data_IF_031704548595
#
_entry.id   IF_031704548595
#
_cell.length_a   1.000
_cell.length_b   1.000
_cell.length_c   1.000
_cell.angle_alpha   90.00
_cell.angle_beta   90.00
_cell.angle_gamma   90.00
#
_symmetry.space_group_name_H-M   'P 1'
#
loop_
_entity.id
_entity.type
_entity.pdbx_description
1 polymer ?
#
# COMPACT_ATOMS: atom_id res chain seq x y z
N UNK A 1 -2.12 1.21 -13.17
CA UNK A 1 -2.04 0.43 -11.62
C UNK A 1 -1.16 -0.75 -12.24
N UNK A 2 -0.59 -1.36 -10.86
CA UNK A 2 0.40 -1.98 -11.24
C UNK A 2 -0.09 -3.34 -10.43
N UNK A 3 -0.88 -2.95 -9.31
CA UNK A 3 -1.38 -3.96 -8.41
C UNK A 3 -2.64 -3.95 -8.03
N UNK A 4 -3.61 -5.16 -7.95
CA UNK A 4 -5.11 -5.11 -7.56
C UNK A 4 -5.10 -6.68 -6.99
N UNK A 5 -6.44 -6.11 -6.30
CA UNK A 5 -7.11 -7.76 -5.29
C UNK A 5 -8.16 -8.16 -5.91
N UNK A 6 -8.49 -9.46 -5.57
CA UNK A 6 -9.76 -9.58 -6.60
C UNK A 6 -10.27 -11.02 -5.45
N UNK A 7 -11.53 -10.36 -4.79
CA UNK A 7 -12.11 -12.04 -3.77
C UNK A 7 -12.65 -12.74 -4.63
N UNK A 8 -11.89 -14.29 -4.31
CA UNK A 8 -12.49 -15.32 -5.15
C UNK A 8 -13.06 -16.72 -4.21
N UNK A 9 -13.44 -15.88 -2.81
CA UNK A 9 -14.17 -16.76 -1.93
C UNK A 9 -14.91 -17.78 -3.03
N UNK A 10 -15.87 -17.32 -3.31
CA UNK A 10 -17.05 -17.99 -4.13
C UNK A 10 -16.60 -18.94 -5.07
N UNK A 11 -15.81 -18.76 -5.34
CA UNK A 11 -15.17 -19.64 -6.79
C UNK A 11 -14.19 -20.86 -5.61
N UNK A 12 -13.66 -20.95 -4.54
CA UNK A 12 -12.99 -21.58 -4.17
C UNK A 12 -13.68 -23.08 -4.20
N UNK A 13 -14.78 -23.51 -4.04
CA UNK A 13 -15.51 -24.79 -4.16
C UNK A 13 -15.46 -24.98 -5.72
N UNK A 14 -15.16 -24.28 -6.33
CA UNK A 14 -15.83 -24.45 -7.89
C UNK A 14 -13.90 -25.01 -8.39
N UNK A 15 -13.25 -24.76 -8.35
CA UNK A 15 -11.91 -24.62 -8.81
C UNK A 15 -10.77 -25.14 -7.43
N UNK A 16 -9.35 -25.53 -8.01
CA UNK A 16 -8.03 -24.99 -7.27
C UNK A 16 -8.03 -23.78 -7.47
N UNK A 17 -7.86 -23.20 -6.49
CA UNK A 17 -7.26 -21.64 -6.66
C UNK A 17 -5.96 -21.44 -7.18
N UNK A 18 -5.05 -22.19 -6.74
CA UNK A 18 -4.02 -22.13 -7.73
C UNK A 18 -3.36 -22.07 -8.88
N UNK A 19 -4.59 -23.16 -9.25
CA UNK A 19 -4.12 -23.83 -11.06
C UNK A 19 -5.17 -22.41 -11.75
N UNK A 20 -6.00 -21.98 -10.62
CA UNK A 20 -7.13 -20.81 -10.94
C UNK A 20 -6.21 -19.85 -11.52
N UNK A 21 -5.04 -19.24 -10.60
CA UNK A 21 -4.38 -18.32 -10.69
C UNK A 21 -3.06 -18.80 -11.57
N UNK A 22 -2.88 -19.68 -12.14
CA UNK A 22 -1.72 -19.69 -12.58
C UNK A 22 -2.56 -19.81 -14.08
N UNK A 23 -3.55 -19.91 -14.08
CA UNK A 23 -3.85 -19.95 -15.71
C UNK A 23 -4.37 -17.96 -15.67
N UNK A 24 -4.88 -17.71 -14.81
CA UNK A 24 -5.11 -15.80 -14.67
C UNK A 24 -3.88 -15.57 -15.34
N UNK A 25 -2.82 -16.22 -14.74
CA UNK A 25 -0.73 -15.29 -15.36
C UNK A 25 -0.83 -15.36 -16.55
N UNK A 26 -1.14 -17.18 -17.26
CA UNK A 26 -1.07 -16.99 -18.40
C UNK A 26 -1.80 -16.68 -19.37
N UNK A 27 -2.92 -15.99 -18.96
CA UNK A 27 -3.91 -15.58 -19.73
C UNK A 27 -3.28 -14.28 -19.80
N UNK A 28 -2.96 -13.40 -18.73
CA UNK A 28 -2.39 -12.19 -18.44
C UNK A 28 -0.96 -11.61 -19.50
N UNK A 29 -0.55 -12.87 -19.19
CA UNK A 29 0.92 -12.92 -20.02
C UNK A 29 0.30 -12.91 -21.87
N UNK A 30 -0.43 -13.80 -22.30
CA UNK A 30 -0.88 -13.79 -23.51
C UNK A 30 -1.48 -12.79 -24.01
N UNK A 31 -2.23 -12.50 -23.38
CA UNK A 31 -3.28 -11.21 -24.01
C UNK A 31 -2.70 -9.73 -23.69
N UNK A 32 -1.70 -9.14 -22.25
CA UNK A 32 -1.41 -8.28 -22.72
C UNK A 32 0.36 -8.16 -22.41
N UNK A 33 0.77 -9.28 -22.37
CA UNK A 33 2.07 -9.00 -22.34
C UNK A 33 2.72 -8.48 -20.79
N UNK A 34 2.16 -8.67 -19.57
CA UNK A 34 2.31 -8.79 -18.69
C UNK A 34 2.85 -9.62 -17.76
N UNK A 35 4.05 -9.45 -17.03
CA UNK A 35 4.66 -10.61 -16.26
C UNK A 35 3.84 -10.38 -14.80
N UNK A 36 3.03 -10.98 -14.56
CA UNK A 36 2.88 -10.92 -12.96
C UNK A 36 3.12 -12.16 -12.07
N UNK A 37 2.68 -11.73 -10.78
CA UNK A 37 2.81 -12.67 -9.57
C UNK A 37 1.42 -12.63 -9.18
N UNK A 38 1.23 -13.14 -8.41
CA UNK A 38 -0.55 -13.88 -7.89
C UNK A 38 0.30 -14.02 -6.34
N UNK A 39 -0.63 -13.92 -5.65
CA UNK A 39 -0.52 -13.72 -3.96
C UNK A 39 -1.91 -14.82 -3.40
N UNK A 40 -2.05 -15.47 -3.01
CA UNK A 40 -3.48 -15.61 -2.46
C UNK A 40 -3.43 -15.96 -1.36
N UNK A 41 -4.67 -15.49 -0.38
CA UNK A 41 -4.27 -15.54 1.24
C UNK A 41 -5.84 -15.05 1.59
N UNK A 42 -6.45 -15.53 2.60
CA UNK A 42 -7.89 -15.27 3.71
C UNK A 42 -8.28 -14.01 3.76
N UNK A 43 -7.19 -13.14 3.57
CA UNK A 43 -7.56 -11.28 4.14
C UNK A 43 -6.43 -10.77 2.90
N UNK A 44 -6.48 -9.77 2.42
CA UNK A 44 -5.96 -8.82 1.68
C UNK A 44 -4.21 -8.58 2.14
N UNK A 45 -3.63 -8.32 3.62
CA UNK A 45 -2.40 -8.22 3.96
C UNK A 45 -1.81 -9.89 3.75
N UNK A 46 -2.47 -10.84 3.75
CA UNK A 46 -1.74 -12.26 3.72
C UNK A 46 -1.74 -12.30 1.96
N UNK A 47 -2.71 -11.96 1.49
CA UNK A 47 -2.51 -12.06 0.08
C UNK A 47 -1.42 -11.42 -0.73
N UNK A 48 -1.28 -9.93 0.33
CA UNK A 48 0.25 -9.25 -0.37
C UNK A 48 1.74 -10.09 -0.02
N UNK A 49 1.50 -10.71 1.40
CA UNK A 49 2.40 -11.48 1.86
C UNK A 49 2.43 -12.67 0.81
N UNK A 50 2.02 -13.17 0.45
CA UNK A 50 2.01 -14.69 -0.36
C UNK A 50 2.64 -14.11 -1.88
N UNK A 51 1.82 -12.85 -2.36
CA UNK A 51 2.50 -11.95 -3.39
C UNK A 51 4.42 -12.01 -3.54
N UNK A 52 4.73 -11.17 -2.10
CA UNK A 52 5.79 -11.14 -2.06
C UNK A 52 6.47 -12.32 -2.12
N UNK A 53 6.32 -14.09 -1.69
CA UNK A 53 6.61 -14.82 -1.38
C UNK A 53 6.36 -15.50 -2.42
N UNK A 54 5.95 -15.48 -3.52
CA UNK A 54 5.52 -15.45 -5.24
C UNK A 54 6.84 -14.67 -5.63
N UNK A 55 7.16 -13.97 -5.38
CA UNK A 55 8.24 -12.67 -6.38
C UNK A 55 9.72 -12.95 -6.14
N UNK A 56 9.97 -13.23 -4.71
CA UNK A 56 11.16 -13.49 -4.39
C UNK A 56 11.27 -15.07 -4.13
N UNK A 57 10.57 -16.40 -4.60
CA UNK A 57 11.02 -17.55 -4.20
C UNK A 57 10.45 -17.87 -5.51
N UNK A 58 11.32 -18.10 -6.53
CA UNK A 58 11.17 -19.36 -8.02
C UNK A 58 10.23 -20.00 -7.46
N UNK A 59 10.83 -20.92 -6.66
CA UNK A 59 9.76 -22.28 -6.60
C UNK A 59 8.52 -21.94 -6.88
N UNK A 60 7.69 -21.39 -6.19
CA UNK A 60 6.15 -21.16 -6.23
C UNK A 60 5.86 -20.64 -8.03
N UNK A 61 6.74 -20.96 -8.89
CA UNK A 61 6.22 -20.36 -10.17
C UNK A 61 5.47 -19.22 -10.62
N UNK A 62 5.72 -18.14 -9.83
CA UNK A 62 5.18 -17.02 -9.60
C UNK A 62 3.39 -17.11 -9.08
N UNK A 63 3.08 -17.94 -8.26
CA UNK A 63 1.60 -18.28 -7.33
C UNK A 63 1.92 -19.03 -6.45
N UNK A 64 2.08 -18.00 -5.41
CA UNK A 64 2.17 -18.37 -4.18
C UNK A 64 0.41 -18.42 -2.94
N UNK A 65 -0.28 -19.85 -2.66
CA UNK A 65 -1.38 -20.06 -2.14
C UNK A 65 -0.29 -19.85 -0.47
N UNK A 66 -1.13 -19.04 0.57
CA UNK A 66 -0.35 -19.31 1.59
C UNK A 66 -2.32 -19.69 2.19
N UNK A 67 -3.32 -20.07 2.01
CA UNK A 67 -4.47 -20.30 2.29
C UNK A 67 -4.74 -21.62 2.70
N UNK A 68 -3.92 -22.20 1.79
CA UNK A 68 -3.99 -23.86 1.50
C UNK A 68 -2.44 -24.38 1.54
N UNK A 69 -1.15 -23.67 2.26
CA UNK A 69 -0.34 -23.87 2.24
C UNK A 69 -0.18 -24.43 3.85
N UNK A 70 1.08 -25.69 3.85
CA UNK A 70 1.30 -26.22 5.11
C UNK A 70 1.31 -25.01 6.26
N UNK A 71 1.19 -25.57 7.47
CA UNK A 71 1.39 -24.52 8.47
C UNK A 71 2.75 -24.37 8.94
N UNK A 72 3.58 -25.81 8.91
CA UNK A 72 4.92 -25.85 9.72
C UNK A 72 6.01 -24.86 8.05
N UNK A 73 5.16 -25.38 6.66
CA UNK A 73 6.29 -24.34 6.30
C UNK A 73 6.19 -22.70 5.51
N UNK A 74 4.38 -23.15 6.00
CA UNK A 74 4.33 -21.26 6.08
C UNK A 74 5.12 -20.60 7.20
N UNK A 75 5.12 -21.14 8.39
CA UNK A 75 5.68 -20.50 9.51
C UNK A 75 7.59 -20.33 9.19
N UNK A 76 8.11 -21.25 8.55
CA UNK A 76 9.21 -21.47 8.12
C UNK A 76 9.86 -19.82 6.86
N UNK A 77 8.64 -20.32 5.92
CA UNK A 77 8.69 -18.89 4.92
C UNK A 77 8.56 -17.46 5.93
N UNK A 78 7.46 -17.49 6.36
CA UNK A 78 7.19 -16.23 7.21
C UNK A 78 8.43 -15.86 8.05
N UNK A 79 9.32 -16.62 8.49
CA UNK A 79 10.12 -16.29 9.51
C UNK A 79 11.29 -15.81 9.19
N UNK A 80 11.50 -15.99 7.59
CA UNK A 80 12.37 -15.28 6.87
C UNK A 80 12.25 -13.82 6.09
N UNK A 81 10.93 -13.29 6.67
CA UNK A 81 10.53 -12.40 5.76
C UNK A 81 10.78 -11.25 6.87
N UNK A 82 11.24 -10.35 6.26
CA UNK A 82 11.24 -8.87 7.58
C UNK A 82 10.16 -8.44 7.84
N UNK A 83 9.74 -7.72 8.91
CA UNK A 83 8.71 -7.27 9.10
C UNK A 83 8.58 -5.87 8.68
N UNK A 84 9.36 -5.15 7.79
CA UNK A 84 9.14 -4.26 6.94
C UNK A 84 7.90 -4.82 5.73
N UNK A 85 8.50 -5.79 4.94
CA UNK A 85 7.60 -6.07 3.90
C UNK A 85 6.31 -5.88 4.29
N UNK A 86 5.55 -6.32 5.48
CA UNK A 86 4.10 -6.05 5.54
C UNK A 86 3.74 -5.09 4.84
N UNK A 87 2.25 -4.73 4.37
CA UNK A 87 1.74 -3.48 4.24
C UNK A 87 1.26 -2.86 5.56
N UNK A 88 1.33 -1.56 5.24
CA UNK A 88 1.25 -0.58 5.86
C UNK A 88 2.25 -0.70 7.42
N UNK A 89 3.15 -1.69 7.10
CA UNK A 89 4.31 -1.12 8.04
C UNK A 89 5.48 -0.33 7.33
N UNK A 90 5.29 1.03 7.83
CA UNK A 90 6.32 2.26 7.72
C UNK A 90 7.55 1.88 8.28
N UNK A 91 8.53 2.87 7.85
CA UNK A 91 10.35 2.94 8.37
C UNK A 91 9.55 3.12 10.03
N UNK A 92 9.11 4.23 10.38
CA UNK A 92 9.33 4.19 12.22
C UNK A 92 8.52 3.47 13.09
N UNK A 93 7.37 2.61 12.25
CA UNK A 93 6.68 1.44 12.47
C UNK A 93 7.57 0.19 12.50
N UNK A 94 8.30 -0.28 11.62
CA UNK A 94 9.31 -1.21 11.80
C UNK A 94 10.33 -0.76 12.79
N UNK A 95 11.37 0.23 12.96
CA UNK A 95 11.81 0.52 14.00
C UNK A 95 11.36 0.13 15.43
N UNK A 96 10.09 0.94 15.26
CA UNK A 96 9.78 0.69 16.74
C UNK A 96 9.72 -1.47 17.01
N UNK A 97 8.70 -2.10 15.98
CA UNK A 97 8.66 -2.97 16.16
C UNK A 97 9.91 -3.91 16.25
N UNK A 98 11.24 -3.86 15.47
CA UNK A 98 12.10 -4.16 16.17
C UNK A 98 12.78 -3.64 17.40
N UNK A 99 12.52 -2.58 17.72
CA UNK A 99 13.03 -2.70 19.12
C UNK A 99 12.03 -3.39 19.78
N UNK A 100 11.24 -3.77 19.72
CA UNK A 100 10.20 -4.97 20.41
C UNK A 100 10.96 -6.11 20.09
N UNK A 101 11.33 -6.22 19.62
CA UNK A 101 12.08 -7.81 19.83
C UNK A 101 11.01 -8.63 18.20
N UNK A 102 10.07 -7.49 17.65
CA UNK A 102 9.63 -8.22 16.41
C UNK A 102 10.60 -7.70 15.19
N UNK A 103 11.35 -9.00 14.42
CA UNK A 103 11.97 -8.45 13.42
C UNK A 103 11.27 -9.01 11.86
N UNK A 104 11.10 -10.61 12.08
CA UNK A 104 10.02 -10.57 11.24
C UNK A 104 8.45 -11.14 11.18
N UNK A 105 7.80 -11.82 9.90
CA UNK A 105 6.51 -12.08 9.89
C UNK A 105 6.09 -12.51 10.53
N UNK A 106 6.54 -13.46 11.28
CA UNK A 106 6.25 -14.53 12.05
C UNK A 106 6.28 -14.33 13.36
N UNK A 107 6.90 -13.47 14.01
CA UNK A 107 7.40 -12.79 14.78
C UNK A 107 5.87 -11.80 15.23
N UNK A 108 5.54 -10.95 14.18
CA UNK A 108 4.34 -9.91 14.15
C UNK A 108 3.08 -10.58 14.33
N UNK A 109 2.89 -11.99 13.64
CA UNK A 109 1.81 -12.81 13.61
C UNK A 109 2.09 -13.93 14.70
N UNK A 110 3.04 -13.78 15.53
CA UNK A 110 2.72 -14.50 16.64
C UNK A 110 2.36 -12.96 18.14
N UNK A 111 2.44 -11.87 18.06
CA UNK A 111 2.36 -11.16 19.11
C UNK A 111 0.98 -10.43 18.90
N UNK A 112 0.43 -10.63 20.52
CA UNK A 112 -0.83 -10.35 20.63
C UNK A 112 -1.50 -8.56 19.85
N UNK A 113 -2.54 -9.08 19.17
CA UNK A 113 -3.20 -7.91 18.68
C UNK A 113 -3.77 -6.88 19.57
N UNK A 114 -3.87 -6.62 20.90
CA UNK A 114 -4.53 -5.50 21.78
C UNK A 114 -3.06 -5.27 22.00
N UNK A 115 -2.44 -5.28 22.59
CA UNK A 115 -0.57 -4.99 23.09
C UNK A 115 -0.42 -4.11 21.45
N UNK A 116 -0.20 -4.45 20.77
CA UNK A 116 0.04 -4.06 19.47
C UNK A 116 -0.93 -2.81 19.11
N UNK A 117 -2.01 -2.87 19.22
CA UNK A 117 -2.95 -1.61 19.05
C UNK A 117 -2.80 -0.42 20.00
N UNK A 118 -2.40 -0.85 21.26
CA UNK A 118 -1.85 -0.27 22.83
C UNK A 118 -0.36 0.80 21.89
N UNK A 119 0.01 0.23 21.64
CA UNK A 119 1.58 0.65 21.08
C UNK A 119 1.91 0.98 19.29
N UNK A 120 0.81 0.66 18.73
CA UNK A 120 0.81 1.55 17.61
C UNK A 120 -0.54 2.36 17.31
N UNK A 121 -1.65 1.70 16.47
CA UNK A 121 -2.87 2.11 15.90
C UNK A 121 -4.03 0.64 15.96
N UNK A 122 -4.84 1.06 15.49
CA UNK A 122 -6.38 0.36 15.05
C UNK A 122 -6.19 -0.52 13.86
N UNK A 123 -5.18 0.46 13.13
CA UNK A 123 -4.78 -0.16 11.81
C UNK A 123 -3.57 -1.00 12.02
N UNK A 124 -2.43 -0.97 12.66
CA UNK A 124 -1.57 -2.25 13.15
C UNK A 124 -1.87 -3.39 13.96
N UNK A 125 -3.70 -3.06 14.52
CA UNK A 125 -3.98 -4.67 15.30
C UNK A 125 -4.48 -5.05 13.81
N UNK A 126 -5.35 -4.31 13.17
CA UNK A 126 -5.93 -5.05 11.85
C UNK A 126 -5.44 -5.87 11.01
N UNK A 127 -3.94 -5.19 10.41
CA UNK A 127 -2.82 -5.65 10.18
C UNK A 127 -2.29 -7.27 10.71
N UNK A 128 -2.02 -7.20 12.44
CA UNK A 128 -1.79 -8.37 12.62
C UNK A 128 -3.13 -9.41 12.96
N UNK A 129 -4.21 -8.79 12.84
CA UNK A 129 -5.62 -10.09 12.44
C UNK A 129 -5.93 -10.27 11.18
N UNK A 130 -5.32 -9.75 10.12
CA UNK A 130 -5.35 -9.94 8.45
C UNK A 130 -4.47 -11.54 8.16
N UNK A 131 -2.63 -10.77 9.01
CA UNK A 131 -2.16 -11.94 8.99
C UNK A 131 -2.25 -13.34 9.64
N UNK A 132 -3.36 -12.95 10.84
CA UNK A 132 -3.47 -14.39 11.30
C UNK A 132 -4.67 -14.77 10.84
N UNK A 133 -5.05 -14.50 9.58
CA UNK A 133 -6.08 -14.96 8.41
C UNK A 133 -7.44 -14.37 9.04
N UNK A 134 -7.50 -13.44 9.83
CA UNK A 134 -9.24 -12.66 10.13
C UNK A 134 -8.94 -11.67 9.20
N UNK A 135 -10.15 -11.59 7.94
CA UNK A 135 -10.59 -10.91 7.10
C UNK A 135 -10.63 -9.36 7.70
N UNK A 136 -10.44 -8.29 8.03
CA UNK A 136 -11.21 -7.20 8.60
C UNK A 136 -10.57 -6.36 7.61
N UNK A 137 -10.00 -5.90 6.31
CA UNK A 137 -9.53 -4.52 5.65
C UNK A 137 -10.63 -4.93 4.99
N UNK A 138 -11.68 -4.16 4.45
CA UNK A 138 -12.92 -4.41 3.15
C UNK A 138 -11.88 -4.41 1.95
N UNK A 139 -12.24 -4.90 0.92
CA UNK A 139 -12.21 -5.12 -0.37
C UNK A 139 -13.08 -3.89 -0.89
N UNK A 140 -13.01 -2.47 -0.26
CA UNK A 140 -14.24 -1.64 -1.07
C UNK A 140 -13.46 -1.03 -2.34
N UNK A 141 -14.08 -1.37 -3.16
CA UNK A 141 -14.01 -1.12 -4.90
C UNK A 141 -15.05 0.95 -5.08
N UNK A 142 -15.61 1.06 -4.11
CA UNK A 142 -15.91 2.36 -4.34
C UNK A 142 -14.45 3.10 -3.58
N UNK A 143 -14.08 3.68 -5.18
CA UNK A 143 -13.41 4.93 -4.57
C UNK A 143 -14.03 6.25 -4.00
N UNK A 144 -13.51 5.62 -2.90
CA UNK A 144 -14.46 6.87 -1.52
C UNK A 144 -14.18 8.49 -2.95
N UNK A 145 -14.95 9.41 -2.63
CA UNK A 145 -15.21 10.17 -3.52
C UNK A 145 -13.80 11.01 -2.95
N UNK A 146 -12.67 11.21 -3.84
CA UNK A 146 -10.89 11.89 -3.24
C UNK A 146 -11.35 13.07 -1.99
N UNK A 147 -11.38 12.85 -0.97
CA UNK A 147 -11.29 13.88 0.26
C UNK A 147 -10.58 14.86 -0.14
N UNK A 148 -9.56 15.14 -1.04
CA UNK A 148 -8.79 16.45 -1.37
C UNK A 148 -8.25 15.84 -2.89
N UNK A 149 -7.90 16.97 -3.88
CA UNK A 149 -7.43 16.99 -5.38
C UNK A 149 -5.81 17.40 -5.48
N UNK A 150 -4.94 17.19 -5.37
CA UNK A 150 -3.83 17.92 -4.95
C UNK A 150 -3.33 17.53 -6.30
N UNK A 151 -1.80 19.06 -6.69
CA UNK A 151 -1.36 18.82 -7.79
C UNK A 151 -0.21 19.58 -7.10
N UNK A 152 0.83 19.07 -7.09
CA UNK A 152 2.38 20.00 -6.58
C UNK A 152 3.38 18.99 -7.01
N UNK A 153 4.61 19.90 -6.77
CA UNK A 153 5.53 19.28 -7.98
C UNK A 153 6.92 19.27 -6.84
N UNK A 154 7.91 19.04 -6.83
CA UNK A 154 9.18 19.66 -6.54
C UNK A 154 9.43 20.26 -7.93
N UNK A 155 10.62 21.35 -7.40
CA UNK A 155 11.30 22.16 -8.14
C UNK A 155 13.08 21.33 -8.13
N UNK A 156 13.51 21.53 -9.50
CA UNK A 156 15.37 20.74 -9.95
C UNK A 156 15.60 21.51 -8.86
N UNK A 157 15.78 22.49 -9.19
CA UNK A 157 16.51 23.87 -8.26
C UNK A 157 15.83 24.85 -7.53
N UNK A 158 16.07 25.30 -6.06
CA UNK A 158 15.51 26.13 -5.49
C UNK A 158 14.91 27.46 -6.57
N UNK A 159 13.72 27.50 -5.76
CA UNK A 159 13.07 29.34 -6.60
C UNK A 159 13.02 30.07 -5.72
N UNK A 160 13.96 30.87 -5.99
CA UNK A 160 13.89 32.72 -5.65
C UNK A 160 12.99 33.64 -6.09
N UNK A 161 12.39 33.66 -7.24
CA UNK A 161 11.77 34.42 -7.75
C UNK A 161 10.53 34.52 -7.67
N UNK A 162 9.52 35.19 -7.37
CA UNK A 162 8.27 35.77 -6.98
C UNK A 162 7.43 35.25 -8.32
N UNK A 163 7.55 35.40 -9.29
CA UNK A 163 7.08 35.24 -10.56
C UNK A 163 6.66 34.08 -11.53
N UNK A 164 7.96 33.19 -10.52
CA UNK A 164 8.18 31.70 -11.05
C UNK A 164 7.20 30.80 -10.23
N UNK A 165 7.05 31.30 -8.84
CA UNK A 165 6.30 30.64 -8.04
C UNK A 165 4.68 31.37 -8.64
N UNK A 166 4.76 31.97 -9.09
CA UNK A 166 3.01 32.48 -9.12
C UNK A 166 2.61 32.26 -10.25
N UNK A 167 3.62 31.06 -11.40
CA UNK A 167 3.42 30.76 -12.32
C UNK A 167 3.01 29.49 -12.60
N UNK A 168 3.95 28.72 -10.99
CA UNK A 168 3.77 27.56 -10.59
C UNK A 168 2.59 27.19 -9.87
N UNK A 169 1.86 28.00 -9.55
CA UNK A 169 0.81 28.08 -8.15
C UNK A 169 -0.73 28.08 -9.49
N UNK A 170 -0.21 28.89 -10.98
CA UNK A 170 -1.37 29.09 -11.79
C UNK A 170 -1.92 27.83 -12.13
N UNK A 171 -0.23 26.85 -12.16
CA UNK A 171 -0.50 25.80 -13.40
C UNK A 171 -0.63 24.46 -12.59
N UNK A 172 -0.31 24.60 -11.32
CA UNK A 172 -1.28 23.52 -10.45
C UNK A 172 -2.56 23.85 -9.88
N UNK A 173 -3.44 24.88 -9.70
CA UNK A 173 -4.19 25.44 -9.38
C UNK A 173 -5.38 24.39 -10.62
N UNK A 174 -4.94 25.33 -11.86
CA UNK A 174 -5.52 24.69 -13.17
C UNK A 174 -5.28 23.13 -12.94
N UNK A 175 -4.27 22.93 -12.95
CA UNK A 175 -4.11 21.37 -13.20
C UNK A 175 -5.49 20.29 -12.24
N UNK A 176 -5.35 21.35 -10.86
CA UNK A 176 -6.19 20.53 -9.87
C UNK A 176 -7.98 20.84 -10.28
N UNK A 177 -7.95 22.08 -10.92
CA UNK A 177 -9.44 22.26 -11.01
C UNK A 177 -9.82 21.06 -12.42
N UNK A 178 -9.02 21.21 -13.29
CA UNK A 178 -9.34 20.20 -14.49
C UNK A 178 -9.56 18.74 -13.77
N UNK A 179 -8.78 18.13 -13.18
CA UNK A 179 -8.98 17.03 -12.48
C UNK A 179 -9.84 17.08 -11.79
N UNK A 180 -10.61 18.01 -10.72
CA UNK A 180 -11.80 17.80 -10.51
C UNK A 180 -12.93 17.70 -11.03
N UNK A 181 -13.10 18.98 -12.08
CA UNK A 181 -14.17 18.87 -13.66
C UNK A 181 -14.15 17.32 -13.74
N UNK A 182 -13.40 16.44 -13.84
CA UNK A 182 -13.21 15.30 -14.54
C UNK A 182 -13.40 14.35 -14.31
N UNK A 183 -13.36 14.85 -12.05
CA UNK A 183 -14.01 13.38 -11.25
C UNK A 183 -15.73 14.03 -10.94
N UNK A 184 -15.93 14.41 -11.55
CA UNK A 184 -17.16 15.40 -11.01
C UNK A 184 -17.36 15.98 -10.07
N UNK A 185 -16.67 16.32 -9.19
CA UNK A 185 -16.30 16.60 -7.82
C UNK A 185 -16.46 18.49 -7.92
N UNK A 186 -17.28 18.66 -6.64
CA UNK A 186 -17.10 19.60 -6.16
C UNK A 186 -15.92 20.23 -5.03
N UNK A 187 -15.34 21.48 -5.29
CA UNK A 187 -14.97 21.89 -4.02
C UNK A 187 -15.11 23.00 -3.41
N UNK A 188 -14.91 23.41 -1.79
CA UNK A 188 -15.26 24.03 -0.98
C UNK A 188 -14.10 24.88 -0.65
N UNK A 189 -12.89 24.43 -0.96
CA UNK A 189 -11.93 25.17 -0.01
C UNK A 189 -10.61 24.90 -1.01
N UNK A 190 -9.69 25.80 -1.50
CA UNK A 190 -8.52 25.66 -1.71
C UNK A 190 -7.32 26.08 -1.38
N UNK A 191 -6.12 25.21 -0.37
CA UNK A 191 -5.33 24.72 0.08
C UNK A 191 -4.05 25.27 -0.96
N UNK A 192 -3.10 26.55 -0.17
CA UNK A 192 -1.94 26.48 -1.10
C UNK A 192 -0.80 26.64 -0.16
N UNK A 193 0.36 25.92 -0.84
CA UNK A 193 1.60 25.65 0.23
C UNK A 193 2.63 25.74 -0.41
N UNK A 194 3.70 26.31 0.24
CA UNK A 194 5.52 26.42 -0.49
C UNK A 194 6.05 25.76 0.68
N UNK A 195 7.37 24.96 0.64
CA UNK A 195 7.90 24.36 1.04
C UNK A 195 9.98 24.21 1.31
N UNK A 196 10.26 24.70 1.85
CA UNK A 196 11.84 24.58 1.65
C UNK A 196 12.47 23.33 1.58
N UNK A 197 13.29 23.28 0.85
CA UNK A 197 13.88 21.78 0.49
C UNK A 197 14.33 21.13 2.09
N UNK A 198 13.91 19.68 2.56
CA UNK A 198 13.86 18.84 2.99
C UNK A 198 15.05 18.42 3.57
N UNK A 199 16.07 18.97 2.38
CA UNK A 199 17.68 18.22 2.90
C UNK A 199 18.17 19.80 3.05
N UNK A 200 18.18 20.50 3.27
CA UNK A 200 18.81 22.46 3.52
C UNK A 200 18.10 22.09 5.36
N UNK A 201 19.64 21.95 5.53
CA UNK A 201 19.94 22.35 7.15
C UNK A 201 19.80 24.35 7.88
N UNK A 202 19.68 24.94 7.08
CA UNK A 202 18.89 26.12 6.95
C UNK A 202 17.34 26.11 6.63
N UNK A 203 16.87 27.47 7.69
CA UNK A 203 15.67 27.09 8.20
C UNK A 203 14.77 26.64 7.71
N UNK A 204 13.45 25.79 7.95
CA UNK A 204 12.67 25.03 7.04
C UNK A 204 11.84 26.17 7.60
N UNK A 205 10.96 26.66 5.99
CA UNK A 205 9.61 27.57 5.92
C UNK A 205 8.65 26.62 5.14
N UNK A 206 7.34 26.89 5.52
CA UNK A 206 6.49 25.58 5.14
C UNK A 206 4.50 26.47 5.20
N UNK A 207 4.92 27.59 4.62
CA UNK A 207 3.73 28.47 4.55
C UNK A 207 2.62 27.52 4.50
N UNK A 208 1.44 27.88 4.84
CA UNK A 208 -0.01 27.21 4.10
C UNK A 208 -1.14 28.09 4.36
N UNK A 209 -2.25 28.35 3.30
CA UNK A 209 -3.36 29.54 3.08
C UNK A 209 -3.94 28.99 2.48
N UNK A 210 -5.24 28.97 3.30
CA UNK A 210 -6.29 28.46 2.63
C UNK A 210 -7.65 29.42 1.99
N UNK A 211 -7.96 29.55 0.65
CA UNK A 211 -8.69 30.28 0.54
C UNK A 211 -10.18 29.54 0.36
N UNK A 212 -11.91 30.12 0.74
CA UNK A 212 -12.63 29.58 0.66
C UNK A 212 -13.79 30.25 0.08
#
# INVERSE_FOLDING_TARGET
MDECFLKLTAYEHLFDLTDYAQDMRVKAWRWLGLPCCIGIGRSKTEAKIANHLAKKNKFFNGVCNLAHMDPCSTEMLLAQVNVSEVWGVGRQNCKKLNAMGIQSVLDLINANPKEIKKQFSIVMEKTVLELQGLSCIDLSDDAVAKKQIISSRSYGNPVYEMDDIKASVRLYVARAVKRMREDGSICKMIGVYIQTSRFDKSERYSPYIVVQ
#
